data_IF_138725405264
#
_entry.id   IF_138725405264
#
_cell.length_a   1.000
_cell.length_b   1.000
_cell.length_c   1.000
_cell.angle_alpha   90.00
_cell.angle_beta   90.00
_cell.angle_gamma   90.00
#
_symmetry.space_group_name_H-M   'P 1'
#
loop_
_entity.id
_entity.type
_entity.pdbx_description
1 polymer ?
#
# COMPACT_ATOMS: atom_id res chain seq x y z
N UNK A 1 -24.76 -35.77 59.31
CA UNK A 1 -23.65 -36.05 58.64
C UNK A 1 -23.69 -35.93 57.41
N UNK A 2 -24.62 -35.74 56.67
CA UNK A 2 -25.47 -35.25 54.98
C UNK A 2 -24.98 -34.18 55.07
N UNK A 3 -25.46 -32.87 55.43
CA UNK A 3 -24.71 -31.67 55.08
C UNK A 3 -23.30 -31.17 55.17
N UNK A 4 -22.40 -31.98 55.87
CA UNK A 4 -20.66 -31.44 55.72
C UNK A 4 -20.99 -32.56 54.61
N UNK A 5 -21.11 -33.54 54.20
CA UNK A 5 -20.85 -34.27 53.05
C UNK A 5 -20.89 -33.35 51.65
N UNK A 6 -22.20 -32.70 51.63
CA UNK A 6 -22.57 -31.68 50.80
C UNK A 6 -21.78 -31.14 50.25
N UNK A 7 -21.18 -30.41 51.60
CA UNK A 7 -20.16 -28.89 51.49
C UNK A 7 -19.13 -29.81 50.86
N UNK A 8 -18.52 -30.56 51.06
CA UNK A 8 -17.54 -31.40 50.76
C UNK A 8 -17.15 -31.90 49.30
N UNK A 9 -18.26 -32.35 48.83
CA UNK A 9 -18.89 -32.47 47.34
C UNK A 9 -18.44 -31.02 46.74
N UNK A 10 -19.12 -30.35 47.02
CA UNK A 10 -19.24 -28.91 46.49
C UNK A 10 -17.96 -28.30 46.32
N UNK A 11 -16.93 -28.19 47.42
CA UNK A 11 -15.72 -27.73 47.72
C UNK A 11 -14.85 -28.61 46.94
N UNK A 12 -15.15 -29.52 46.20
CA UNK A 12 -14.23 -30.43 45.43
C UNK A 12 -14.72 -30.46 43.99
N UNK A 13 -15.84 -30.30 44.13
CA UNK A 13 -16.32 -30.00 42.31
C UNK A 13 -15.98 -29.02 41.84
N UNK A 14 -15.90 -27.29 43.01
CA UNK A 14 -15.14 -26.06 42.90
C UNK A 14 -13.65 -26.20 42.79
N UNK A 15 -13.17 -26.76 43.45
CA UNK A 15 -11.56 -27.21 43.43
C UNK A 15 -11.52 -27.89 42.13
N UNK A 16 -12.09 -28.68 41.59
CA UNK A 16 -12.01 -29.49 39.91
C UNK A 16 -12.12 -28.81 38.70
N UNK A 17 -12.67 -27.23 39.03
CA UNK A 17 -12.80 -26.30 38.19
C UNK A 17 -11.89 -25.56 37.42
N UNK A 18 -11.05 -25.40 38.20
CA UNK A 18 -9.12 -24.76 37.47
C UNK A 18 -8.59 -25.50 37.25
N UNK A 19 -9.07 -27.02 37.01
CA UNK A 19 -7.92 -27.88 36.63
C UNK A 19 -8.47 -28.30 35.22
N UNK A 20 -9.68 -27.80 34.65
CA UNK A 20 -9.85 -27.72 32.41
C UNK A 20 -9.33 -26.62 32.66
N UNK A 21 -8.93 -25.68 33.11
CA UNK A 21 -8.18 -25.11 32.15
C UNK A 21 -6.83 -24.73 31.62
N UNK A 22 -6.40 -24.83 30.11
CA UNK A 22 -5.35 -24.82 29.64
C UNK A 22 -5.74 -25.99 28.17
N UNK A 23 -6.36 -26.40 27.57
CA UNK A 23 -6.51 -27.54 26.71
C UNK A 23 -5.68 -26.79 25.30
N UNK A 24 -5.63 -25.43 25.31
CA UNK A 24 -5.38 -24.62 24.15
C UNK A 24 -4.08 -24.17 24.32
N UNK A 25 -2.91 -25.25 24.86
CA UNK A 25 -1.96 -23.90 25.06
C UNK A 25 -0.78 -24.98 24.08
N UNK A 26 -0.24 -24.33 23.15
CA UNK A 26 0.82 -23.94 22.47
C UNK A 26 1.79 -23.43 22.78
N UNK A 27 3.37 -24.14 23.02
CA UNK A 27 4.16 -23.68 23.45
C UNK A 27 4.81 -23.14 22.45
N UNK A 28 5.91 -21.63 22.69
CA UNK A 28 6.39 -20.93 21.78
C UNK A 28 7.70 -21.91 20.96
N UNK A 29 7.87 -22.68 21.12
CA UNK A 29 9.01 -23.90 20.48
C UNK A 29 8.65 -24.79 19.43
N UNK A 30 6.82 -25.11 19.61
CA UNK A 30 6.13 -25.43 18.53
C UNK A 30 5.70 -25.18 17.41
N UNK A 31 5.82 -23.59 17.70
CA UNK A 31 4.90 -22.72 16.36
C UNK A 31 6.89 -22.01 15.72
N UNK A 32 6.07 -22.40 14.13
CA UNK A 32 6.42 -21.81 12.97
C UNK A 32 5.83 -20.95 12.85
N UNK A 33 6.83 -19.30 13.21
CA UNK A 33 6.41 -18.10 13.04
C UNK A 33 6.19 -17.65 11.51
N UNK A 34 5.54 -17.24 10.85
CA UNK A 34 5.37 -17.12 9.64
C UNK A 34 5.07 -15.64 9.82
N UNK A 35 5.81 -14.40 9.14
CA UNK A 35 6.15 -13.53 9.03
C UNK A 35 5.43 -12.96 7.80
N UNK A 36 5.43 -13.34 6.95
CA UNK A 36 5.03 -13.27 5.42
C UNK A 36 4.42 -14.36 4.64
N UNK A 37 3.55 -14.00 3.70
CA UNK A 37 2.56 -15.13 2.93
C UNK A 37 3.18 -14.65 1.03
N UNK A 38 3.26 -15.53 0.47
CA UNK A 38 3.21 -15.17 -0.61
C UNK A 38 2.26 -16.32 -1.49
N UNK A 39 1.02 -15.69 -2.09
CA UNK A 39 0.50 -17.00 -3.01
C UNK A 39 0.64 -16.57 -4.73
N UNK A 40 0.41 -17.04 -5.51
CA UNK A 40 0.99 -17.46 -6.73
C UNK A 40 -0.02 -18.28 -7.59
N UNK A 41 -0.26 -17.92 -8.31
CA UNK A 41 -0.90 -19.11 -8.94
C UNK A 41 -0.39 -20.68 -9.16
N UNK A 42 -1.09 -21.51 -8.81
CA UNK A 42 -0.25 -22.80 -8.48
C UNK A 42 0.01 -23.62 -9.79
N UNK A 43 0.98 -24.50 -10.27
CA UNK A 43 1.36 -25.18 -11.16
C UNK A 43 0.40 -26.16 -11.81
N UNK A 44 0.13 -27.36 -10.75
CA UNK A 44 -0.44 -28.32 -10.57
C UNK A 44 -1.83 -28.32 -9.84
N UNK A 45 -2.10 -27.05 -8.97
CA UNK A 45 -3.32 -26.76 -7.92
C UNK A 45 -3.65 -25.26 -8.27
N UNK A 46 -4.48 -25.24 -7.49
CA UNK A 46 -4.72 -23.58 -7.47
C UNK A 46 -4.03 -22.36 -7.29
N UNK A 47 -3.10 -22.89 -6.82
CA UNK A 47 -2.31 -21.76 -5.63
C UNK A 47 -0.84 -22.95 -5.21
N UNK A 48 0.47 -21.24 -5.63
CA UNK A 48 1.56 -21.92 -5.35
C UNK A 48 1.27 -20.83 -3.86
N UNK A 49 1.33 -21.64 -2.35
CA UNK A 49 1.87 -20.83 -1.49
C UNK A 49 2.96 -20.85 -0.71
N UNK A 50 3.41 -19.87 -0.60
CA UNK A 50 4.93 -19.74 -0.01
C UNK A 50 4.90 -19.09 1.44
N UNK A 51 5.35 -20.03 2.62
CA UNK A 51 5.63 -19.39 4.02
C UNK A 51 6.66 -18.79 3.87
N UNK A 52 6.88 -17.59 4.56
CA UNK A 52 8.58 -16.55 4.93
C UNK A 52 8.58 -16.90 6.39
N UNK A 53 8.88 -18.11 7.30
CA UNK A 53 9.32 -18.61 8.70
C UNK A 53 10.11 -17.60 9.04
N UNK A 54 10.17 -17.29 10.30
CA UNK A 54 11.12 -16.59 11.21
C UNK A 54 12.18 -17.68 11.75
N UNK A 55 13.64 -17.36 11.54
CA UNK A 55 14.29 -18.61 12.00
C UNK A 55 15.02 -17.88 13.15
N UNK A 56 14.55 -18.41 14.93
CA UNK A 56 14.34 -17.88 16.07
C UNK A 56 15.75 -17.91 16.23
N UNK A 57 16.87 -18.58 16.24
CA UNK A 57 18.20 -18.64 16.25
C UNK A 57 18.60 -17.78 15.92
N UNK A 58 18.73 -17.14 14.82
CA UNK A 58 19.45 -15.99 13.69
C UNK A 58 18.83 -15.10 14.44
N UNK A 59 17.66 -14.42 14.85
CA UNK A 59 17.22 -13.38 15.48
C UNK A 59 17.65 -13.02 16.42
N UNK A 60 18.05 -13.44 17.65
CA UNK A 60 18.77 -13.67 18.86
C UNK A 60 20.53 -13.37 18.81
N UNK A 61 20.57 -12.00 18.10
CA UNK A 61 21.77 -11.52 17.47
C UNK A 61 22.99 -11.84 18.59
N UNK A 62 23.14 -12.62 18.58
CA UNK A 62 24.45 -12.64 19.97
C UNK A 62 25.38 -14.15 20.32
N UNK A 63 25.76 -14.58 18.88
CA UNK A 63 26.52 -15.82 19.57
C UNK A 63 27.96 -15.92 18.23
N UNK A 64 28.61 -15.40 18.77
CA UNK A 64 30.16 -15.86 18.45
C UNK A 64 30.19 -17.65 18.84
N UNK A 65 29.98 -18.44 17.84
CA UNK A 65 29.89 -19.90 18.10
C UNK A 65 30.49 -20.35 16.64
N UNK A 66 31.89 -20.94 16.58
CA UNK A 66 32.22 -21.06 15.45
C UNK A 66 32.06 -22.56 14.64
N UNK A 67 31.59 -22.54 13.22
CA UNK A 67 31.92 -23.64 12.76
C UNK A 67 31.04 -24.16 11.03
N UNK A 68 31.13 -24.15 10.53
CA UNK A 68 31.25 -24.75 9.45
C UNK A 68 29.75 -25.19 8.54
N UNK A 69 29.53 -24.74 7.61
CA UNK A 69 28.89 -24.59 6.68
C UNK A 69 27.94 -23.47 5.70
N UNK A 70 28.59 -23.99 4.56
CA UNK A 70 27.59 -23.03 3.43
C UNK A 70 26.64 -22.70 3.23
N UNK A 71 25.79 -22.06 3.79
CA UNK A 71 24.15 -22.32 3.87
C UNK A 71 23.81 -20.30 4.66
N UNK A 72 23.92 -19.79 3.24
CA UNK A 72 23.32 -17.95 3.84
C UNK A 72 22.66 -17.89 4.87
N UNK A 73 23.23 -16.70 5.63
CA UNK A 73 22.78 -16.80 7.16
C UNK A 73 21.71 -15.79 6.93
N UNK A 74 20.61 -16.39 6.10
CA UNK A 74 19.23 -15.71 5.91
C UNK A 74 18.22 -15.64 7.41
N UNK A 75 17.99 -14.62 7.81
CA UNK A 75 16.53 -14.73 8.65
C UNK A 75 15.68 -15.25 8.70
N UNK A 76 14.85 -15.53 7.63
CA UNK A 76 13.75 -16.01 6.86
C UNK A 76 13.83 -17.59 6.37
N UNK A 77 13.11 -18.54 6.56
CA UNK A 77 12.95 -19.77 5.88
C UNK A 77 12.14 -19.77 4.60
N UNK A 78 12.54 -19.73 3.79
CA UNK A 78 11.08 -20.20 2.38
C UNK A 78 10.80 -21.44 2.41
N UNK A 79 9.49 -21.11 2.68
CA UNK A 79 9.13 -22.93 1.83
C UNK A 79 7.67 -22.44 0.83
N UNK A 80 7.67 -23.21 0.13
CA UNK A 80 6.56 -23.27 -0.90
C UNK A 80 5.75 -24.68 -0.86
N UNK A 81 3.94 -24.98 -1.32
CA UNK A 81 3.34 -25.71 -1.53
C UNK A 81 2.43 -25.18 -2.64
N UNK A 82 2.45 -26.28 -3.09
CA UNK A 82 1.14 -26.34 -4.28
C UNK A 82 0.12 -26.66 -3.64
N UNK A 83 -1.07 -26.11 -3.44
CA UNK A 83 -2.31 -26.57 -2.76
C UNK A 83 -3.57 -26.11 -3.64
N UNK A 84 -5.10 -26.83 -3.52
CA UNK A 84 -6.07 -25.94 -3.44
C UNK A 84 -6.24 -24.44 -3.00
N UNK A 85 -6.08 -24.41 -1.62
CA UNK A 85 -6.46 -23.24 -0.72
C UNK A 85 -4.99 -23.31 0.11
N UNK A 86 -5.43 -22.17 0.85
CA UNK A 86 -4.25 -21.60 1.80
C UNK A 86 -4.17 -22.55 3.06
N UNK A 87 -5.15 -23.42 3.37
CA UNK A 87 -5.43 -24.04 4.62
C UNK A 87 -5.25 -25.06 4.37
N UNK A 88 -5.09 -25.81 3.29
CA UNK A 88 -4.68 -27.22 2.67
C UNK A 88 -3.06 -26.56 2.72
N UNK A 89 -2.50 -26.07 1.97
CA UNK A 89 -1.15 -25.64 1.90
C UNK A 89 -0.76 -25.58 3.72
N UNK A 90 -1.05 -24.86 4.63
CA UNK A 90 -0.81 -24.84 5.94
C UNK A 90 -0.45 -26.55 6.77
N UNK A 91 -1.78 -27.31 6.34
CA UNK A 91 -1.60 -28.73 6.77
C UNK A 91 -0.77 -29.45 5.90
N UNK A 92 -0.47 -29.64 4.55
CA UNK A 92 0.38 -30.06 4.03
C UNK A 92 2.17 -29.43 4.51
N UNK A 93 2.21 -28.19 4.86
CA UNK A 93 3.15 -27.72 5.29
C UNK A 93 3.55 -28.57 6.70
N UNK A 94 2.95 -28.73 7.93
CA UNK A 94 2.98 -29.20 9.10
C UNK A 94 3.27 -30.90 9.14
N UNK A 95 3.53 -31.11 7.56
CA UNK A 95 3.90 -32.96 7.39
C UNK A 95 5.37 -33.04 7.07
N UNK A 96 6.07 -31.93 7.34
CA UNK A 96 7.20 -31.87 6.94
C UNK A 96 8.02 -30.79 7.39
N UNK A 97 7.51 -29.84 8.25
CA UNK A 97 7.87 -28.74 9.20
C UNK A 97 8.53 -29.41 10.12
N UNK A 98 9.58 -29.45 11.59
CA UNK A 98 9.33 -29.72 12.66
C UNK A 98 8.51 -28.93 13.89
N UNK A 99 7.82 -27.65 13.17
CA UNK A 99 6.82 -27.16 14.36
C UNK A 99 5.87 -27.05 13.28
N UNK A 100 4.12 -26.63 13.71
CA UNK A 100 3.23 -26.05 13.28
C UNK A 100 3.16 -24.84 12.80
N UNK A 101 2.83 -24.86 11.46
CA UNK A 101 2.61 -23.29 10.83
C UNK A 101 1.81 -22.33 11.53
N UNK A 102 2.17 -20.97 12.16
CA UNK A 102 1.29 -20.01 13.04
C UNK A 102 1.14 -19.02 11.90
N UNK A 103 0.04 -18.41 11.70
CA UNK A 103 -0.36 -17.18 11.02
C UNK A 103 -0.37 -15.74 11.62
N UNK A 104 -0.35 -16.14 13.41
CA UNK A 104 -0.41 -15.23 14.24
C UNK A 104 0.55 -13.65 14.32
N UNK A 105 1.64 -14.21 13.70
CA UNK A 105 2.84 -13.21 13.83
C UNK A 105 2.94 -12.37 12.07
N UNK A 106 1.72 -13.09 11.27
CA UNK A 106 1.81 -12.58 9.72
C UNK A 106 1.22 -11.28 9.52
N UNK A 107 2.81 -10.50 9.17
CA UNK A 107 2.29 -8.84 8.58
C UNK A 107 2.21 -8.64 7.34
N UNK A 108 2.45 -9.78 5.82
CA UNK A 108 2.08 -8.92 4.54
C UNK A 108 1.52 -10.63 4.28
N UNK A 109 0.94 -10.07 3.14
CA UNK A 109 0.14 -11.30 2.17
C UNK A 109 0.64 -10.81 1.03
N UNK A 110 1.73 -11.29 0.06
CA UNK A 110 2.06 -10.80 -0.91
C UNK A 110 0.83 -11.56 -1.89
N UNK A 111 0.74 -10.97 -3.06
CA UNK A 111 -0.10 -11.42 -3.96
C UNK A 111 0.40 -11.79 -5.32
N UNK A 112 0.98 -12.08 -6.51
CA UNK A 112 1.63 -12.75 -7.77
C UNK A 112 0.58 -11.88 -8.65
N UNK A 113 1.17 -11.01 -9.69
CA UNK A 113 0.17 -9.95 -10.25
C UNK A 113 -0.20 -10.82 -10.83
N UNK A 114 -0.15 -11.90 -11.55
CA UNK A 114 -1.41 -12.85 -12.68
C UNK A 114 -2.34 -13.43 -11.86
N UNK A 115 -1.96 -13.89 -10.44
CA UNK A 115 -3.16 -13.93 -9.72
C UNK A 115 -4.37 -13.35 -9.23
N UNK A 116 -3.57 -11.86 -8.65
CA UNK A 116 -4.57 -10.58 -8.82
C UNK A 116 -5.47 -10.56 -9.78
N UNK A 117 -5.35 -10.12 -10.97
CA UNK A 117 -5.24 -10.04 -12.46
C UNK A 117 -6.54 -11.29 -12.61
N UNK A 118 -6.85 -12.44 -11.85
CA UNK A 118 -7.79 -13.43 -12.36
C UNK A 118 -8.81 -13.55 -11.34
N UNK A 119 -8.17 -13.58 -9.99
CA UNK A 119 -8.97 -13.87 -8.94
C UNK A 119 -8.38 -13.57 -7.37
N UNK A 120 -8.13 -12.99 -7.56
CA UNK A 120 -7.29 -12.23 -5.87
C UNK A 120 -8.31 -12.57 -4.70
N UNK A 121 -9.66 -12.90 -4.88
CA UNK A 121 -10.78 -13.09 -3.26
C UNK A 121 -10.48 -14.16 -3.00
N UNK A 122 -10.68 -14.99 -3.68
CA UNK A 122 -10.89 -16.51 -2.76
C UNK A 122 -9.80 -16.60 -1.95
N UNK A 123 -8.65 -16.16 -2.16
CA UNK A 123 -7.41 -15.77 -1.17
C UNK A 123 -7.87 -15.15 0.21
N UNK A 124 -8.72 -14.12 0.14
CA UNK A 124 -8.70 -13.10 1.04
C UNK A 124 -9.73 -13.57 1.91
N UNK A 125 -10.83 -14.93 1.12
CA UNK A 125 -11.85 -14.53 2.37
C UNK A 125 -11.13 -16.20 3.19
N UNK A 126 -10.48 -16.55 3.00
CA UNK A 126 -9.64 -17.84 4.01
C UNK A 126 -8.95 -16.88 4.76
N UNK A 127 -8.21 -15.76 4.46
CA UNK A 127 -7.50 -14.70 5.76
C UNK A 127 -8.51 -14.25 6.54
N UNK A 128 -10.06 -14.07 6.17
CA UNK A 128 -11.12 -12.89 7.03
C UNK A 128 -11.34 -13.88 7.54
N UNK A 129 -11.76 -15.70 7.68
CA UNK A 129 -12.24 -16.27 8.22
C UNK A 129 -11.31 -17.19 9.26
N UNK A 130 -9.74 -17.15 8.99
CA UNK A 130 -8.83 -18.01 9.89
C UNK A 130 -8.50 -17.05 11.23
N UNK A 131 -8.73 -17.71 12.01
CA UNK A 131 -8.89 -17.06 13.62
C UNK A 131 -7.26 -16.87 13.83
N UNK A 132 -6.29 -16.82 13.56
CA UNK A 132 -4.71 -16.91 13.61
C UNK A 132 -4.49 -16.01 12.82
N UNK A 133 -5.53 -15.39 11.72
CA UNK A 133 -4.98 -14.12 10.95
C UNK A 133 -5.62 -12.95 11.46
N UNK A 134 -4.62 -11.79 11.26
CA UNK A 134 -5.30 -10.42 11.91
C UNK A 134 -5.99 -9.66 10.80
N UNK A 135 -7.22 -9.85 10.45
CA UNK A 135 -7.26 -7.98 9.24
C UNK A 135 -6.18 -7.66 9.39
N UNK A 136 -5.42 -6.85 9.98
CA UNK A 136 -4.37 -5.60 9.80
C UNK A 136 -3.44 -6.38 9.00
N UNK A 137 -3.73 -7.33 8.43
CA UNK A 137 -2.39 -7.95 7.60
C UNK A 137 -2.18 -6.95 6.06
N UNK A 138 -1.02 -6.46 5.88
CA UNK A 138 -0.83 -5.95 4.99
C UNK A 138 -0.67 -6.71 3.74
N UNK A 139 -1.97 -6.04 2.40
CA UNK A 139 -1.90 -6.82 1.15
C UNK A 139 -1.12 -6.24 -0.20
N UNK A 140 -0.51 -6.83 -0.55
CA UNK A 140 0.50 -6.23 -1.55
C UNK A 140 0.58 -7.22 -2.68
N UNK A 141 -0.02 -6.45 -3.85
CA UNK A 141 0.43 -7.17 -5.32
C UNK A 141 2.04 -7.13 -5.53
N UNK A 142 2.21 -8.02 -5.87
CA UNK A 142 3.67 -7.78 -6.26
C UNK A 142 4.20 -8.31 -8.01
N UNK A 143 4.59 -7.38 -8.47
CA UNK A 143 4.73 -7.48 -10.34
C UNK A 143 5.58 -8.74 -10.15
N UNK A 144 5.21 -9.66 -11.23
CA UNK A 144 5.26 -10.87 -11.08
C UNK A 144 5.12 -11.75 -10.27
N UNK A 145 5.99 -12.94 -9.64
CA UNK A 145 5.60 -13.98 -8.40
C UNK A 145 6.07 -13.65 -7.14
N UNK A 146 4.96 -13.48 -6.51
CA UNK A 146 4.95 -13.54 -4.59
C UNK A 146 6.46 -14.50 -4.44
N UNK A 147 6.74 -15.19 -4.88
CA UNK A 147 7.69 -15.88 -4.34
C UNK A 147 9.11 -15.51 -4.68
N UNK A 148 9.28 -15.17 -5.68
CA UNK A 148 10.37 -14.35 -6.30
C UNK A 148 10.66 -13.41 -5.44
N UNK A 149 9.90 -12.35 -5.42
CA UNK A 149 9.45 -11.12 -4.07
C UNK A 149 10.23 -11.40 -2.66
N UNK A 150 9.64 -12.61 -2.28
CA UNK A 150 9.94 -12.80 -1.06
C UNK A 150 11.25 -13.75 -0.35
N UNK A 151 11.87 -14.43 -1.94
CA UNK A 151 12.93 -14.52 -2.41
C UNK A 151 14.13 -13.17 -2.18
N UNK A 152 14.04 -12.61 -3.16
CA UNK A 152 14.67 -11.16 -2.94
C UNK A 152 14.61 -10.40 -1.71
N UNK A 153 13.62 -10.49 -1.18
CA UNK A 153 13.85 -9.69 0.19
C UNK A 153 14.66 -9.88 1.34
N UNK A 154 15.49 -8.98 0.84
CA UNK A 154 16.71 -8.86 2.29
C UNK A 154 16.76 -7.40 2.60
N UNK A 155 16.62 -7.44 3.95
CA UNK A 155 16.97 -6.42 5.08
C UNK A 155 18.31 -6.10 4.86
N UNK A 156 18.30 -5.08 4.61
CA UNK A 156 19.83 -4.52 4.68
C UNK A 156 19.87 -3.77 6.29
N UNK A 157 19.15 -2.84 6.15
CA UNK A 157 18.85 -1.46 7.67
C UNK A 157 18.23 -2.37 8.77
N UNK A 158 17.18 -3.34 8.78
CA UNK A 158 16.64 -3.93 10.06
C UNK A 158 16.95 -5.38 10.09
N UNK A 159 17.38 -5.57 10.82
CA UNK A 159 17.53 -7.02 11.77
C UNK A 159 16.59 -7.86 11.62
N UNK A 160 15.67 -7.42 11.77
CA UNK A 160 14.23 -7.92 12.23
C UNK A 160 13.58 -7.92 10.95
N UNK A 161 13.10 -9.36 10.40
CA UNK A 161 12.47 -9.64 9.35
C UNK A 161 10.85 -8.63 9.19
N UNK A 162 10.07 -8.81 10.42
CA UNK A 162 8.79 -8.24 11.17
C UNK A 162 9.02 -6.99 11.23
N UNK A 163 10.15 -6.35 11.49
CA UNK A 163 10.51 -4.95 11.64
C UNK A 163 10.26 -4.42 10.16
N UNK A 164 10.86 -4.97 9.55
CA UNK A 164 11.15 -4.87 8.15
C UNK A 164 10.44 -4.36 6.93
N UNK A 165 9.32 -4.91 7.45
CA UNK A 165 8.03 -5.09 6.48
C UNK A 165 7.07 -4.12 7.05
N UNK A 166 7.04 -4.35 8.23
CA UNK A 166 6.41 -2.65 9.14
C UNK A 166 7.11 -1.46 8.81
N UNK A 167 8.39 -0.97 8.93
CA UNK A 167 8.90 0.03 8.50
C UNK A 167 8.77 0.25 6.77
N UNK A 168 8.97 -0.40 6.37
CA UNK A 168 8.99 -0.37 4.70
C UNK A 168 7.41 0.07 4.21
N UNK A 169 6.29 -0.62 5.03
CA UNK A 169 5.16 0.08 4.85
C UNK A 169 4.75 1.79 5.76
N UNK A 170 5.23 1.41 6.12
CA UNK A 170 5.30 3.06 7.39
C UNK A 170 5.97 4.03 6.71
N UNK A 171 7.27 3.97 6.39
CA UNK A 171 8.26 4.98 5.95
C UNK A 171 7.50 5.54 3.88
N UNK A 172 7.11 5.15 3.66
CA UNK A 172 6.64 5.38 2.23
C UNK A 172 5.97 6.45 2.18
N UNK A 173 4.70 6.32 2.97
CA UNK A 173 3.59 7.25 3.21
C UNK A 173 3.77 8.39 3.59
N UNK A 174 5.52 9.21 3.60
CA UNK A 174 5.62 10.28 3.82
C UNK A 174 5.94 10.97 2.54
N UNK A 175 6.18 9.72 1.16
CA UNK A 175 6.72 9.86 -0.18
C UNK A 175 5.47 10.78 -0.69
N UNK A 176 3.97 10.12 -0.24
CA UNK A 176 2.21 10.19 -0.95
C UNK A 176 2.59 9.46 -2.24
N UNK A 177 3.33 8.77 -2.33
CA UNK A 177 3.59 7.77 -3.63
C UNK A 177 2.79 5.92 -3.79
N UNK A 178 2.17 5.95 -2.49
CA UNK A 178 1.40 4.10 -2.15
C UNK A 178 -0.29 5.24 -1.46
N UNK A 179 -0.59 3.78 -1.68
CA UNK A 179 -2.17 3.80 -0.85
C UNK A 179 -2.01 4.31 0.11
N UNK A 180 -3.05 5.11 1.04
CA UNK A 180 -3.13 5.21 2.78
C UNK A 180 -3.38 4.52 3.28
N UNK A 181 -3.60 3.12 2.44
CA UNK A 181 -4.20 2.07 3.82
C UNK A 181 -4.18 0.85 2.78
N UNK A 182 -3.77 -0.58 3.10
CA UNK A 182 -3.51 -1.64 2.46
C UNK A 182 -3.74 -2.93 3.02
N UNK A 183 -4.50 -3.07 4.22
CA UNK A 183 -4.90 -3.84 5.20
C UNK A 183 -5.93 -4.58 4.34
N UNK A 184 -6.06 -6.03 4.58
CA UNK A 184 -6.91 -6.86 4.18
C UNK A 184 -8.63 -6.69 4.16
N UNK A 185 -8.59 -5.77 5.83
CA UNK A 185 -10.04 -5.19 6.54
C UNK A 185 -10.59 -4.22 5.17
N UNK A 186 -9.16 -3.24 5.09
CA UNK A 186 -9.62 -2.24 4.17
C UNK A 186 -10.15 -2.85 2.35
N UNK A 187 -9.79 -3.21 1.68
CA UNK A 187 -9.58 -4.51 0.70
C UNK A 187 -11.18 -4.74 0.84
N UNK A 188 -11.51 -5.72 1.84
CA UNK A 188 -13.03 -6.68 1.99
C UNK A 188 -14.17 -5.26 2.61
N UNK A 189 -13.68 -4.57 3.22
CA UNK A 189 -14.75 -3.57 3.32
C UNK A 189 -15.09 -2.59 1.94
N UNK A 190 -13.95 -1.99 0.85
CA UNK A 190 -14.26 -1.54 -0.31
C UNK A 190 -14.84 -2.43 -1.15
N UNK A 191 -14.74 -4.09 -1.39
CA UNK A 191 -15.36 -4.70 -2.25
C UNK A 191 -16.84 -4.77 -1.63
N UNK A 192 -16.59 -5.00 -0.75
CA UNK A 192 -18.24 -5.39 -0.27
C UNK A 192 -19.29 -4.23 -0.01
N UNK A 193 -18.65 -3.07 0.25
CA UNK A 193 -19.91 -1.58 0.77
C UNK A 193 -19.73 -0.93 -0.90
N UNK A 194 -18.97 -1.31 -2.14
CA UNK A 194 -18.73 -0.54 -3.54
C UNK A 194 -19.09 0.77 -3.39
N UNK A 195 -18.85 1.14 -2.30
CA UNK A 195 -18.72 3.31 -2.30
C UNK A 195 -17.29 3.57 -3.07
N UNK A 196 -16.28 2.40 -2.97
CA UNK A 196 -14.95 3.02 -3.50
C UNK A 196 -14.41 1.40 -4.09
N UNK A 197 -13.62 1.92 -4.90
CA UNK A 197 -12.92 0.10 -5.64
C UNK A 197 -11.67 -0.34 -4.86
N UNK A 198 -11.28 -1.17 -4.38
CA UNK A 198 -10.07 -0.93 -4.01
C UNK A 198 -8.69 -1.26 -4.52
N UNK A 199 -7.88 -0.58 -3.58
CA UNK A 199 -6.64 -0.13 -4.35
C UNK A 199 -5.46 -0.72 -3.46
N UNK A 200 -4.61 -1.58 -3.36
CA UNK A 200 -3.12 -1.82 -2.42
C UNK A 200 -2.11 -1.37 -3.09
N UNK A 201 -1.10 -1.78 -2.02
CA UNK A 201 0.30 -1.20 -2.65
C UNK A 201 0.78 -2.93 -3.66
N UNK A 202 1.55 -1.82 -4.37
CA UNK A 202 2.49 -2.65 -5.18
C UNK A 202 3.98 -2.32 -5.41
N UNK A 203 4.59 -3.59 -5.40
CA UNK A 203 5.42 -3.90 -5.03
C UNK A 203 6.65 -4.82 -6.29
N UNK A 204 7.90 -4.59 -6.28
CA UNK A 204 8.62 -5.43 -7.48
C UNK A 204 10.09 -5.01 -6.99
N UNK A 205 10.75 -5.99 -7.01
CA UNK A 205 12.19 -6.56 -6.88
C UNK A 205 13.00 -5.46 -7.92
N UNK A 206 13.91 -4.86 -7.99
CA UNK A 206 14.49 -3.93 -8.95
C UNK A 206 14.74 -4.83 -9.79
N UNK A 207 14.26 -4.58 -11.01
CA UNK A 207 15.05 -4.81 -12.34
C UNK A 207 16.45 -5.06 -12.43
N UNK A 208 17.00 -5.69 -12.71
CA UNK A 208 18.46 -5.74 -13.11
C UNK A 208 18.91 -5.95 -14.72
N UNK A 209 18.89 -4.98 -15.00
CA UNK A 209 19.33 -4.62 -16.45
C UNK A 209 19.45 -2.78 -17.07
N UNK A 210 20.08 -2.31 -17.90
CA UNK A 210 19.97 -1.05 -18.49
C UNK A 210 19.53 -0.13 -17.74
N UNK A 211 20.58 0.88 -17.58
CA UNK A 211 20.16 2.10 -17.38
C UNK A 211 19.12 2.58 -18.09
N UNK A 212 17.96 2.50 -17.84
CA UNK A 212 16.78 2.89 -19.02
C UNK A 212 17.10 4.21 -19.29
N UNK A 213 17.61 4.62 -20.80
CA UNK A 213 18.44 5.60 -20.36
C UNK A 213 17.19 6.66 -20.27
N UNK A 214 16.79 7.54 -18.98
CA UNK A 214 15.65 8.16 -19.25
C UNK A 214 15.84 9.07 -20.36
N UNK A 215 15.51 9.35 -21.85
CA UNK A 215 15.35 10.21 -22.14
C UNK A 215 14.60 11.55 -21.43
N UNK A 216 15.14 12.57 -21.52
CA UNK A 216 14.86 13.41 -20.58
C UNK A 216 13.43 14.39 -20.33
N UNK A 217 12.53 13.57 -20.64
CA UNK A 217 11.65 14.25 -20.23
C UNK A 217 10.70 14.26 -18.68
N UNK A 218 10.84 15.11 -18.65
CA UNK A 218 10.20 15.80 -17.25
C UNK A 218 9.45 14.92 -16.51
N UNK A 219 10.02 13.70 -16.78
CA UNK A 219 9.04 13.04 -15.40
C UNK A 219 9.57 13.53 -14.14
N UNK A 220 8.55 13.62 -13.53
CA UNK A 220 8.28 13.84 -12.00
C UNK A 220 8.97 12.97 -11.45
N UNK A 221 9.68 12.75 -10.30
CA UNK A 221 10.36 11.66 -9.26
C UNK A 221 9.17 10.76 -9.27
N UNK A 222 7.92 10.95 -9.66
CA UNK A 222 6.94 10.07 -8.90
C UNK A 222 6.19 9.57 -10.24
N UNK A 223 6.66 9.40 -11.63
CA UNK A 223 6.22 8.92 -12.69
C UNK A 223 6.32 7.61 -13.00
N UNK A 224 7.25 6.89 -11.64
CA UNK A 224 7.47 5.44 -12.20
C UNK A 224 6.19 4.70 -10.97
N UNK A 225 6.92 3.44 -11.41
CA UNK A 225 5.89 2.06 -10.63
C UNK A 225 7.51 1.40 -10.06
N UNK A 226 6.69 0.32 -9.02
CA UNK A 226 7.75 -0.34 -8.17
C UNK A 226 8.85 -1.30 -9.53
N UNK A 227 9.95 -1.44 -8.96
CA UNK A 227 10.86 -2.25 -9.81
C UNK A 227 11.81 -1.14 -11.24
N UNK A 228 11.06 -0.01 -11.46
CA UNK A 228 11.54 0.92 -12.87
C UNK A 228 12.60 2.36 -12.01
N UNK A 229 12.68 2.33 -10.98
CA UNK A 229 13.27 3.28 -10.73
C UNK A 229 14.54 3.01 -10.33
N UNK A 230 15.01 4.66 -11.62
CA UNK A 230 16.45 4.45 -12.20
C UNK A 230 17.78 4.93 -10.31
N UNK A 231 17.91 3.90 -10.22
CA UNK A 231 18.69 3.69 -9.16
C UNK A 231 19.90 2.63 -9.05
N UNK A 232 20.81 2.72 -7.98
CA UNK A 232 22.10 1.88 -7.93
C UNK A 232 21.90 1.63 -6.58
N UNK A 233 22.31 0.44 -6.28
CA UNK A 233 22.83 -0.12 -4.86
C UNK A 233 21.22 0.32 -3.95
N UNK A 234 20.98 -0.03 -2.67
CA UNK A 234 20.35 -0.20 -1.45
C UNK A 234 19.18 -1.73 -1.25
N UNK A 235 18.19 -1.71 -1.01
CA UNK A 235 17.39 -3.17 -1.29
C UNK A 235 16.97 -3.39 -2.14
N UNK A 236 17.20 -4.68 -2.84
CA UNK A 236 16.29 -5.02 -4.17
C UNK A 236 15.39 -4.92 -4.33
N UNK A 237 14.29 -4.49 -2.85
CA UNK A 237 12.74 -4.33 -3.42
C UNK A 237 12.37 -2.65 -3.41
N UNK A 238 11.23 -3.03 -4.15
CA UNK A 238 10.52 -1.11 -4.27
C UNK A 238 9.01 -1.27 -3.84
N UNK A 239 8.66 -0.59 -3.25
CA UNK A 239 7.40 -0.42 -2.94
C UNK A 239 7.11 0.82 -3.19
N UNK A 240 6.16 0.99 -4.35
CA UNK A 240 5.66 2.37 -5.29
C UNK A 240 4.43 2.66 -5.84
N UNK A 241 3.33 2.85 -5.81
CA UNK A 241 2.84 3.22 -6.92
C UNK A 241 1.38 2.35 -6.50
N UNK A 242 0.13 1.76 -6.71
CA UNK A 242 -1.06 1.18 -6.44
C UNK A 242 -1.54 -0.13 -7.53
N UNK A 243 -1.89 -1.02 -6.87
CA UNK A 243 -2.77 -1.93 -7.84
C UNK A 243 -4.15 -1.76 -7.62
N UNK A 244 -4.93 -1.19 -8.79
CA UNK A 244 -6.57 -1.29 -8.30
C UNK A 244 -7.23 -2.24 -9.23
N UNK A 245 -8.19 -2.18 -8.53
CA UNK A 245 -9.36 -3.37 -8.52
C UNK A 245 -10.80 -2.74 -8.91
N UNK A 246 -11.32 -3.30 -9.96
CA UNK A 246 -13.04 -3.36 -9.92
C UNK A 246 -13.09 -5.26 -9.48
N UNK A 247 -13.86 -4.37 -7.94
CA UNK A 247 -14.09 -5.72 -7.49
C UNK A 247 -13.13 -6.31 -6.89
N UNK A 248 -12.78 -7.96 -7.08
CA UNK A 248 -11.77 -8.63 -6.77
C UNK A 248 -10.73 -8.55 -7.55
N UNK A 249 -10.71 -8.00 -9.08
CA UNK A 249 -9.99 -8.36 -10.14
C UNK A 249 -8.95 -6.58 -10.30
N UNK A 250 -7.50 -7.11 -9.95
CA UNK A 250 -6.57 -5.97 -10.63
C UNK A 250 -7.08 -5.91 -12.01
N UNK A 251 -7.21 -4.80 -12.08
CA UNK A 251 -7.38 -4.00 -13.45
C UNK A 251 -6.02 -3.51 -14.07
N UNK A 252 -5.23 -2.99 -13.48
CA UNK A 252 -4.25 -2.22 -13.64
C UNK A 252 -3.07 -1.18 -11.90
N UNK A 253 -2.41 -0.93 -13.00
CA UNK A 253 -1.14 -0.45 -12.13
C UNK A 253 -0.86 1.40 -11.40
N UNK A 254 -1.38 1.89 -11.14
CA UNK A 254 -1.06 3.73 -10.57
C UNK A 254 0.61 3.67 -10.40
N UNK A 255 0.98 4.05 -11.12
CA UNK A 255 2.67 5.06 -10.57
C UNK A 255 2.05 5.82 -9.40
N UNK A 256 3.34 6.38 -8.74
CA UNK A 256 3.83 7.08 -7.94
C UNK A 256 2.98 8.77 -8.15
N UNK A 257 3.12 9.13 -9.49
CA UNK A 257 2.31 10.33 -9.43
C UNK A 257 0.93 10.25 -9.23
N UNK A 258 0.50 8.95 -10.18
CA UNK A 258 -1.53 8.51 -9.60
C UNK A 258 -1.28 8.43 -8.75
N UNK A 259 -0.54 7.71 -7.91
CA UNK A 259 -1.09 7.99 -5.76
C UNK A 259 -1.21 9.17 -5.89
N UNK A 260 -0.34 10.33 -6.03
CA UNK A 260 -0.11 11.43 -5.02
C UNK A 260 -1.69 12.34 -5.42
N UNK A 261 -2.41 12.01 -7.00
CA UNK A 261 -3.50 12.50 -7.12
C UNK A 261 -4.72 11.78 -6.75
N UNK A 262 -4.59 9.99 -6.50
CA UNK A 262 -5.69 9.87 -5.66
C UNK A 262 -5.46 9.96 -4.17
N UNK A 263 -4.48 10.70 -3.42
CA UNK A 263 -4.17 10.75 -2.09
C UNK A 263 -4.77 12.14 -1.73
N UNK A 264 -4.90 12.91 -2.66
CA UNK A 264 -5.26 14.42 -2.89
C UNK A 264 -6.57 14.81 -2.53
N UNK A 265 -7.22 13.12 -4.22
CA UNK A 265 -8.95 13.55 -3.99
C UNK A 265 -9.13 12.51 -3.10
N UNK A 266 -8.65 11.90 -2.58
CA UNK A 266 -9.28 11.47 -0.81
C UNK A 266 -9.45 12.30 0.22
N UNK A 267 -8.49 13.18 0.07
CA UNK A 267 -7.82 13.97 1.58
C UNK A 267 -7.68 13.35 2.31
N UNK A 268 -6.33 12.71 1.82
CA UNK A 268 -5.33 11.10 2.38
C UNK A 268 -4.08 11.97 2.08
N UNK A 269 -3.89 12.46 1.17
CA UNK A 269 -2.29 13.55 0.98
C UNK A 269 -1.96 14.45 2.16
N UNK A 270 -0.40 14.02 2.78
CA UNK A 270 -0.24 14.74 3.99
C UNK A 270 0.73 15.66 3.33
N UNK A 271 1.85 15.02 2.81
CA UNK A 271 2.61 16.09 2.02
C UNK A 271 3.48 15.35 1.16
N UNK A 272 4.48 16.02 0.28
CA UNK A 272 5.39 15.21 -0.63
C UNK A 272 6.06 16.38 -1.40
N UNK A 273 7.21 15.65 -1.83
CA UNK A 273 8.40 16.78 -2.87
C UNK A 273 8.05 16.51 -3.80
N UNK A 274 7.95 17.93 -4.86
CA UNK A 274 7.50 18.25 -6.40
C UNK A 274 8.37 18.42 -6.76
N UNK A 275 9.02 18.30 -8.20
CA UNK A 275 10.00 18.69 -8.70
C UNK A 275 9.18 19.16 -10.51
N UNK A 276 8.78 20.79 -10.29
CA UNK A 276 8.70 21.34 -11.43
C UNK A 276 9.15 22.03 -12.37
N UNK A 277 8.81 21.63 -13.88
CA UNK A 277 9.73 22.50 -14.56
C UNK A 277 9.59 24.34 -14.44
N UNK A 278 10.82 24.92 -14.03
CA UNK A 278 10.71 26.17 -14.04
C UNK A 278 9.82 26.97 -15.41
N UNK A 279 8.43 27.44 -14.70
CA UNK A 279 8.08 28.31 -15.96
C UNK A 279 8.86 29.72 -16.85
N UNK A 280 10.26 29.99 -15.85
CA UNK A 280 10.73 31.15 -17.28
C UNK A 280 12.10 30.57 -17.69
N UNK A 281 12.38 29.03 -17.21
CA UNK A 281 13.25 28.03 -18.15
C UNK A 281 12.95 26.62 -17.92
N UNK A 282 12.25 26.34 -18.94
CA UNK A 282 11.51 25.07 -19.09
C UNK A 282 13.12 23.72 -19.25
N UNK A 283 13.98 24.53 -19.19
CA UNK A 283 15.19 23.77 -19.02
C UNK A 283 15.48 23.17 -17.69
N UNK A 284 15.42 23.94 -16.71
CA UNK A 284 15.52 23.99 -15.26
C UNK A 284 14.21 23.41 -14.41
N UNK A 285 14.07 22.95 -13.03
CA UNK A 285 13.47 22.66 -12.27
C UNK A 285 13.12 22.98 -11.24
N UNK A 286 11.94 23.67 -10.60
CA UNK A 286 11.79 23.98 -9.22
C UNK A 286 11.37 22.71 -8.17
N UNK A 287 11.99 22.53 -6.82
CA UNK A 287 11.80 21.90 -5.84
C UNK A 287 11.08 22.08 -5.12
N UNK A 288 9.81 21.78 -4.45
CA UNK A 288 8.39 22.05 -3.68
C UNK A 288 8.41 21.35 -1.81
N UNK A 289 8.15 21.63 -1.32
CA UNK A 289 7.55 20.37 -0.54
C UNK A 289 6.17 21.45 -0.39
N UNK A 290 5.21 20.34 -1.09
CA UNK A 290 3.80 20.72 -0.95
C UNK A 290 2.69 19.59 -0.12
N UNK A 291 1.75 20.14 0.68
CA UNK A 291 1.06 19.41 1.50
C UNK A 291 -0.39 20.02 1.60
N UNK A 292 -1.05 19.55 1.95
CA UNK A 292 -2.67 19.64 1.77
C UNK A 292 -3.28 21.13 2.78
N UNK A 293 -3.43 21.92 2.14
CA UNK A 293 -4.14 23.21 3.56
C UNK A 293 -4.70 22.90 3.76
N UNK A 294 -5.96 22.64 2.90
CA UNK A 294 -7.23 22.51 3.72
C UNK A 294 -8.54 21.34 3.37
N UNK A 295 -9.31 20.92 3.80
CA UNK A 295 -9.98 19.70 3.45
C UNK A 295 -10.57 19.56 2.25
N UNK A 296 -10.43 18.71 1.69
CA UNK A 296 -10.97 18.37 -0.22
C UNK A 296 -12.25 18.80 0.42
N UNK A 297 -13.08 19.18 -0.51
CA UNK A 297 -14.51 19.96 -0.75
C UNK A 297 -14.88 19.05 -2.25
N UNK A 298 -15.76 18.28 -2.02
CA UNK A 298 -16.66 17.37 -3.19
C UNK A 298 -17.95 18.12 -3.31
N UNK A 299 -18.81 18.51 -4.46
CA UNK A 299 -19.85 18.97 -5.05
C UNK A 299 -20.17 17.72 -5.94
N UNK A 300 -21.61 17.57 -5.47
CA UNK A 300 -22.07 16.20 -6.39
C UNK A 300 -23.54 16.39 -6.73
N UNK A 301 -23.83 16.60 -8.18
CA UNK A 301 -25.08 17.02 -8.68
C UNK A 301 -25.66 15.67 -9.79
N UNK A 302 -26.72 14.72 -8.83
CA UNK A 302 -27.08 13.70 -9.72
C UNK A 302 -28.53 13.66 -10.35
N UNK A 303 -29.12 15.17 -10.43
CA UNK A 303 -30.05 15.84 -10.78
C UNK A 303 -30.48 15.04 -12.57
N UNK A 304 -29.20 15.18 -13.10
CA UNK A 304 -28.91 14.49 -14.64
C UNK A 304 -29.18 13.06 -14.80
N UNK A 305 -28.95 13.20 -16.33
CA UNK A 305 -28.74 11.22 -16.80
C UNK A 305 -27.25 11.02 -16.23
N UNK A 306 -26.01 11.94 -16.77
CA UNK A 306 -25.09 11.43 -16.28
C UNK A 306 -24.81 12.38 -14.25
N UNK A 307 -24.24 11.72 -13.91
CA UNK A 307 -23.77 12.36 -12.28
C UNK A 307 -22.55 13.27 -12.44
N UNK A 308 -22.39 14.39 -11.90
CA UNK A 308 -21.55 15.46 -11.62
C UNK A 308 -20.89 15.68 -11.00
N UNK A 309 -19.57 15.63 -10.63
CA UNK A 309 -18.46 15.78 -9.54
C UNK A 309 -17.51 16.90 -10.20
N UNK A 310 -17.72 17.50 -9.02
CA UNK A 310 -16.98 18.39 -8.81
C UNK A 310 -16.19 18.52 -7.48
N UNK A 311 -14.54 18.57 -7.51
CA UNK A 311 -13.73 18.16 -6.46
C UNK A 311 -12.59 18.96 -6.59
N UNK A 312 -12.64 20.45 -5.01
CA UNK A 312 -11.95 21.39 -4.77
C UNK A 312 -10.37 20.80 -4.22
N UNK A 313 -9.64 20.61 -4.43
CA UNK A 313 -8.28 20.26 -3.57
C UNK A 313 -7.62 21.57 -3.15
N UNK A 314 -7.01 22.09 -2.07
CA UNK A 314 -6.18 23.28 -1.86
C UNK A 314 -5.43 22.61 -1.09
N UNK A 315 -4.42 22.93 -1.76
CA UNK A 315 -2.85 22.95 -1.32
C UNK A 315 -1.88 23.98 -1.10
N UNK A 316 -0.24 23.94 -0.24
CA UNK A 316 0.46 25.06 -0.12
C UNK A 316 1.59 24.14 -0.50
N UNK A 317 2.49 25.13 -0.51
CA UNK A 317 3.67 24.77 -0.91
C UNK A 317 4.32 25.72 -0.31
N UNK A 318 6.30 25.13 -0.32
CA UNK A 318 7.01 25.46 0.52
C UNK A 318 7.87 25.55 -0.61
N UNK A 319 9.25 26.60 -1.00
CA UNK A 319 9.93 26.34 -1.78
C UNK A 319 11.15 25.88 -1.36
N UNK A 320 11.85 24.80 -1.81
CA UNK A 320 13.25 24.24 -1.44
C UNK A 320 14.02 24.84 -2.59
N UNK A 321 14.39 24.74 -3.16
CA UNK A 321 15.27 25.33 -4.44
C UNK A 321 14.69 25.63 -5.63
N UNK A 322 15.68 26.21 -5.99
CA UNK A 322 15.48 26.95 -7.91
C UNK A 322 16.41 26.75 -8.39
N UNK A 323 16.93 25.81 -9.44
CA UNK A 323 18.20 25.72 -10.38
C UNK A 323 18.53 27.41 -11.63
N UNK A 324 17.42 27.61 -11.52
CA UNK A 324 17.41 29.00 -11.95
C UNK A 324 17.59 30.44 -11.38
N UNK A 325 17.94 31.31 -11.74
CA UNK A 325 18.11 32.65 -11.18
C UNK A 325 17.18 33.75 -10.88
N UNK A 326 15.91 33.06 -11.10
CA UNK A 326 14.83 33.48 -11.12
C UNK A 326 14.78 33.78 -8.89
N UNK A 327 14.22 34.63 -9.06
CA UNK A 327 13.50 35.65 -7.64
C UNK A 327 12.19 35.19 -7.82
N UNK A 328 11.97 34.24 -7.45
CA UNK A 328 9.82 34.31 -7.16
C UNK A 328 9.79 34.43 -5.31
N UNK A 329 10.51 35.67 -4.87
CA UNK A 329 9.89 36.20 -3.99
C UNK A 329 9.01 37.72 -4.80
N UNK A 330 9.49 38.10 -6.10
CA UNK A 330 8.34 38.82 -6.66
C UNK A 330 7.07 38.20 -6.71
N UNK A 331 6.24 39.22 -5.98
CA UNK A 331 4.68 38.68 -6.55
C UNK A 331 4.25 38.28 -7.71
N UNK A 332 4.75 38.90 -9.16
CA UNK A 332 4.14 38.49 -10.06
C UNK A 332 4.80 37.04 -10.49
N UNK A 333 6.28 36.93 -10.62
CA UNK A 333 6.71 35.67 -10.70
C UNK A 333 6.13 34.01 -9.58
N UNK A 334 6.18 34.65 -8.19
CA UNK A 334 5.43 33.65 -7.86
C UNK A 334 3.77 33.54 -7.94
N UNK A 335 3.18 34.30 -8.71
CA UNK A 335 1.88 33.93 -8.59
C UNK A 335 1.96 33.13 -10.69
N UNK A 336 2.65 33.75 -11.49
CA UNK A 336 3.21 32.46 -12.65
C UNK A 336 3.70 31.53 -12.14
N UNK A 337 3.98 31.19 -10.58
CA UNK A 337 4.58 29.40 -10.47
C UNK A 337 3.65 29.12 -9.48
N UNK A 338 2.97 29.82 -8.88
CA UNK A 338 1.29 29.06 -8.60
C UNK A 338 0.64 28.22 -9.63
N UNK A 339 0.33 29.29 -10.35
CA UNK A 339 -0.71 29.26 -11.53
C UNK A 339 0.32 27.99 -12.38
N UNK A 340 1.56 28.16 -12.86
CA UNK A 340 1.90 27.14 -13.19
C UNK A 340 2.08 25.35 -12.83
N UNK A 341 2.11 25.59 -10.93
CA UNK A 341 2.07 24.40 -10.34
C UNK A 341 0.53 24.12 -10.31
N UNK A 342 -0.65 24.74 -10.24
CA UNK A 342 -1.67 24.50 -10.40
C UNK A 342 -2.12 23.49 -11.57
N UNK A 343 -1.80 23.95 -12.69
CA UNK A 343 -2.50 23.63 -14.25
C UNK A 343 -1.45 22.15 -14.39
N UNK A 344 0.24 21.82 -13.65
CA UNK A 344 0.26 20.77 -13.60
C UNK A 344 -0.43 19.67 -13.10
N UNK A 345 -0.79 20.09 -11.88
CA UNK A 345 -1.44 19.17 -10.89
C UNK A 345 -3.05 18.97 -11.53
N UNK A 346 -3.52 19.88 -12.40
CA UNK A 346 -5.11 19.55 -12.44
C UNK A 346 -4.73 18.63 -14.14
N UNK A 347 -3.69 18.65 -14.78
CA UNK A 347 -3.73 17.99 -16.05
C UNK A 347 -3.50 16.53 -15.31
N UNK A 348 -2.37 16.38 -13.69
CA UNK A 348 -2.37 15.20 -13.65
C UNK A 348 -3.56 14.34 -13.23
N UNK A 349 -4.20 15.56 -12.26
CA UNK A 349 -5.63 15.16 -11.74
C UNK A 349 -6.69 14.28 -13.05
N UNK A 350 -6.60 14.87 -14.40
CA UNK A 350 -7.66 14.72 -15.54
C UNK A 350 -7.07 13.52 -16.27
N UNK A 351 -5.44 13.24 -16.17
CA UNK A 351 -5.13 11.91 -16.65
C UNK A 351 -5.09 10.91 -15.63
N UNK A 352 -5.48 10.71 -14.44
CA UNK A 352 -5.49 10.14 -13.67
C UNK A 352 -7.21 9.94 -13.64
N UNK A 353 -8.09 10.45 -13.53
CA UNK A 353 -9.90 10.21 -14.01
C UNK A 353 -9.97 9.48 -14.82
N UNK A 354 -9.39 10.15 -16.10
CA UNK A 354 -9.70 8.80 -17.41
C UNK A 354 -9.47 7.88 -17.54
N UNK A 355 -8.33 7.44 -16.95
CA UNK A 355 -7.28 6.01 -16.78
C UNK A 355 -7.95 5.50 -15.98
N UNK A 356 -8.68 5.84 -14.71
CA UNK A 356 -9.60 5.47 -13.91
C UNK A 356 -10.98 4.84 -14.17
N UNK A 357 -11.60 6.35 -15.14
CA UNK A 357 -12.82 5.40 -15.90
C UNK A 357 -12.75 4.58 -17.16
N UNK A 358 -11.71 4.57 -18.08
CA UNK A 358 -11.27 3.35 -18.80
C UNK A 358 -11.18 2.30 -17.99
N UNK A 359 -11.08 2.07 -16.73
CA UNK A 359 -10.44 0.68 -15.88
C UNK A 359 -12.30 0.54 -15.67
N UNK A 360 -13.41 1.49 -15.43
CA UNK A 360 -14.15 1.32 -14.80
C UNK A 360 -13.73 1.43 -12.90
N UNK A 361 -13.45 1.53 -12.92
CA UNK A 361 -13.16 1.63 -10.91
C UNK A 361 -12.77 3.09 -10.68
N UNK A 362 -13.62 3.25 -9.52
CA UNK A 362 -13.82 4.52 -8.59
C UNK A 362 -12.57 4.39 -7.55
N UNK A 363 -11.20 4.03 -7.70
CA UNK A 363 -9.99 4.07 -6.54
C UNK A 363 -10.11 5.38 -5.81
N UNK A 364 -10.59 6.85 -6.45
CA UNK A 364 -10.74 8.10 -5.85
C UNK A 364 -11.68 7.76 -4.99
N UNK A 365 -12.69 7.23 -5.10
CA UNK A 365 -13.68 7.18 -3.90
C UNK A 365 -14.89 7.81 -3.71
N UNK A 366 -15.16 8.46 -5.26
CA UNK A 366 -16.20 9.42 -5.36
C UNK A 366 -17.94 9.00 -4.63
N UNK A 367 -18.08 7.43 -4.99
CA UNK A 367 -18.86 7.04 -4.50
C UNK A 367 -19.35 7.05 -2.72
N UNK A 368 -18.19 7.31 -2.08
CA UNK A 368 -18.02 7.77 -0.73
C UNK A 368 -18.85 9.16 -0.43
N UNK A 369 -18.82 10.36 -1.12
CA UNK A 369 -19.14 11.51 -1.40
C UNK A 369 -20.64 11.55 -1.63
N UNK A 370 -21.19 10.33 -2.54
CA UNK A 370 -22.54 10.37 -3.12
C UNK A 370 -23.14 10.25 -2.23
N UNK A 371 -22.86 8.49 -1.59
CA UNK A 371 -23.58 7.34 -0.68
C UNK A 371 -24.68 8.27 0.19
N UNK A 372 -23.95 9.05 0.76
CA UNK A 372 -24.86 10.24 1.87
C UNK A 372 -25.95 10.90 1.35
N UNK A 373 -26.32 11.06 0.07
CA UNK A 373 -27.72 11.51 -0.90
C UNK A 373 -28.61 10.26 -0.58
N UNK A 374 -28.23 9.45 -0.44
CA UNK A 374 -29.23 8.31 -0.56
C UNK A 374 -29.97 8.22 0.80
N UNK A 375 -31.12 8.16 0.83
CA UNK A 375 -31.86 7.55 1.94
C UNK A 375 -32.01 6.49 2.67
N UNK A 376 -31.78 6.01 1.94
CA UNK A 376 -31.36 4.02 2.05
C UNK A 376 -30.37 3.60 1.67
N UNK A 377 -29.71 1.91 2.61
CA UNK A 377 -28.49 1.69 1.42
C UNK A 377 -29.34 0.85 -0.15
N UNK A 378 -30.35 0.77 0.17
CA UNK A 378 -31.14 0.01 -1.16
C UNK A 378 -31.34 0.55 -2.70
N UNK A 379 -31.83 2.13 -1.85
CA UNK A 379 -31.60 3.18 -2.63
C UNK A 379 -30.35 3.65 -3.22
N UNK A 380 -29.08 3.32 -2.66
CA UNK A 380 -27.54 3.20 -3.14
C UNK A 380 -27.40 2.45 -3.91
N UNK A 381 -27.73 1.07 -3.51
CA UNK A 381 -27.33 -0.20 -4.40
C UNK A 381 -28.03 0.08 -6.06
N UNK A 382 -29.35 0.50 -5.88
CA UNK A 382 -30.05 0.69 -7.12
C UNK A 382 -29.43 1.81 -8.00
N UNK A 383 -28.95 2.61 -7.65
CA UNK A 383 -28.31 3.42 -8.02
C UNK A 383 -26.71 3.20 -9.13
N UNK A 384 -26.49 1.78 -8.85
CA UNK A 384 -25.53 0.83 -9.31
C UNK A 384 -24.67 2.27 -9.71
N UNK A 385 -23.40 3.09 -8.70
CA UNK A 385 -22.30 3.90 -8.76
C UNK A 385 -21.86 3.17 -10.07
N UNK A 386 -20.57 2.02 -9.88
CA UNK A 386 -19.60 1.57 -10.46
C UNK A 386 -20.04 1.35 -12.12
N UNK A 387 -21.28 0.99 -12.38
CA UNK A 387 -21.86 1.08 -13.40
C UNK A 387 -21.69 2.70 -14.00
N UNK A 388 -22.05 3.49 -13.83
CA UNK A 388 -22.28 5.05 -14.26
C UNK A 388 -20.85 5.84 -13.79
N UNK A 389 -19.65 5.21 -12.86
CA UNK A 389 -18.69 6.03 -12.83
C UNK A 389 -18.08 6.68 -13.88
N UNK A 390 -17.98 5.38 -14.75
CA UNK A 390 -17.33 5.45 -16.60
C UNK A 390 -17.73 6.58 -17.30
N UNK A 391 -19.33 6.95 -16.92
CA UNK A 391 -19.74 8.21 -17.90
C UNK A 391 -19.86 9.43 -16.99
N UNK A 392 -19.27 8.78 -15.59
CA UNK A 392 -19.58 10.36 -15.04
C UNK A 392 -19.31 11.63 -15.42
N UNK A 393 -19.21 13.04 -15.30
CA UNK A 393 -19.02 13.80 -15.38
C UNK A 393 -18.20 14.33 -14.17
N UNK A 394 -16.53 14.38 -14.43
CA UNK A 394 -15.32 14.66 -13.48
C UNK A 394 -15.31 16.23 -13.80
N UNK A 395 -14.96 17.21 -12.54
CA UNK A 395 -13.86 18.11 -12.89
C UNK A 395 -13.15 18.16 -11.65
N UNK A 396 -12.22 18.14 -11.66
CA UNK A 396 -11.24 18.70 -10.32
C UNK A 396 -10.12 20.21 -10.74
N UNK A 397 -10.87 21.20 -9.74
CA UNK A 397 -9.95 22.31 -9.20
C UNK A 397 -9.32 22.48 -8.20
N UNK A 398 -8.10 22.50 -8.63
CA UNK A 398 -6.64 22.89 -7.68
C UNK A 398 -6.95 24.02 -7.41
N UNK A 399 -6.24 24.88 -6.02
CA UNK A 399 -6.10 26.10 -5.32
C UNK A 399 -4.81 25.80 -4.41
N UNK A 400 -3.67 26.62 -5.02
CA UNK A 400 -2.30 26.48 -4.35
C UNK A 400 -1.83 27.65 -4.00
N UNK A 401 -1.23 27.89 -3.23
CA UNK A 401 -0.60 28.64 -2.60
C UNK A 401 0.95 28.42 -2.30
N UNK A 402 1.88 29.32 -2.74
CA UNK A 402 3.36 29.36 -2.12
C UNK A 402 3.39 30.48 -0.87
N UNK A 403 3.95 29.36 0.15
CA UNK A 403 3.62 30.09 1.70
C UNK A 403 4.71 30.54 2.14
N UNK A 404 6.05 29.79 1.67
CA UNK A 404 7.38 29.85 2.14
C UNK A 404 8.45 29.79 1.14
N UNK A 405 9.56 30.47 1.61
CA UNK A 405 10.29 30.53 0.47
C UNK A 405 11.92 29.77 0.66
N UNK A 406 11.81 28.65 1.79
CA UNK A 406 12.70 28.15 2.62
C UNK A 406 13.50 29.16 3.53
N UNK A 407 14.82 29.06 3.93
CA UNK A 407 15.31 29.72 4.54
C UNK A 407 16.33 31.08 4.08
N UNK A 408 16.76 30.78 2.30
CA UNK A 408 17.18 32.22 1.89
C UNK A 408 15.86 32.53 0.88
N UNK A 409 15.73 33.90 1.09
CA UNK A 409 14.75 34.90 0.52
C UNK A 409 14.98 35.30 -1.07
N UNK A 410 16.56 35.09 -1.83
CA UNK A 410 16.45 35.46 -2.47
C UNK A 410 17.95 34.39 -3.10
N UNK A 411 17.48 34.23 -4.25
CA UNK A 411 19.20 32.78 -5.50
C UNK A 411 20.76 33.80 -4.79
N UNK A 412 20.99 32.62 -4.53
CA UNK A 412 22.54 33.13 -4.26
C UNK A 412 23.00 33.65 -5.83
N UNK A 413 23.70 35.28 -5.21
CA UNK A 413 24.51 35.87 -6.67
C UNK A 413 25.32 35.27 -6.53
N UNK A 414 25.74 35.05 -7.80
CA UNK A 414 26.94 33.90 -8.55
C UNK A 414 27.72 35.31 -8.65
N UNK A 415 28.61 35.70 -7.44
CA UNK A 415 29.87 36.44 -7.82
C UNK A 415 30.71 35.87 -8.54
N UNK A 416 31.09 36.72 -9.65
CA UNK A 416 31.42 36.30 -11.11
C UNK A 416 31.35 35.71 -11.89
N UNK A 417 30.81 36.19 -13.04
CA UNK A 417 31.47 35.95 -14.41
C UNK A 417 31.78 37.65 -15.18
#
# INVERSE_FOLDING_TARGET
>A
MRLKSLLACLIALLAALPLAGCWDRSELEEEAFVLAIGVDKGKESLYTVTFAIAHPGKMAGGGKGGGGGGGADKPLMLTSVDAPTVASAISMADTYLSRQVSLRHTKALFIGEDLARTSGMFTMDEFVRFRQARRTIFYIVTKGKAVDFLKGMEPQLEKDPQRFIEQMTYNVRYTGMIPAASQIQHFVTQVNTGYTSPITYYAALKEEGEEKSGKGTSLSESGYVAGELPRSGGPNIELLGGAAFRGEKMVGVLNGEDMRMVLMLQDKFRRGLFSIQDPKRSDLFISMEVHQGRPLRIDTDLSGPQPRIHATVTLEGELLSVQSDTDYTDPQLQTQLELATVGAIEARMITLIRKTQEWNTDVIGFGQAMVQKFPTVAAWENYRWPERYQNAVIKADVRFTLRRFGKQLSPPKSRGQ
#
